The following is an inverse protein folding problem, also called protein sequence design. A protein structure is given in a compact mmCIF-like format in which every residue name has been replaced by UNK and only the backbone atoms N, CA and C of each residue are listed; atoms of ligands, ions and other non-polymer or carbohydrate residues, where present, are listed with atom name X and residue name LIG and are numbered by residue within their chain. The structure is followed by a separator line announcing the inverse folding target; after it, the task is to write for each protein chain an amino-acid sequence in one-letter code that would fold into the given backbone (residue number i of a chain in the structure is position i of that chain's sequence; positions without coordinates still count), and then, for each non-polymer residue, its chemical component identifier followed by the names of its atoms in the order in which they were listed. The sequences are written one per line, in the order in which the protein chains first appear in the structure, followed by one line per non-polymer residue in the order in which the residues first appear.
data_IF_609534941765
#
_entry.id   IF_609534941765
#
_cell.length_a   1.000
_cell.length_b   1.000
_cell.length_c   1.000
_cell.angle_alpha   90.00
_cell.angle_beta   90.00
_cell.angle_gamma   90.00
#
_symmetry.space_group_name_H-M   'P 1'
#
loop_
_entity.id
_entity.type
_entity.pdbx_description
1 polymer ?
#
# COMPACT_ATOMS: atom_id res chain seq x y z
N UNK A 1 -8.84 20.95 21.51
CA UNK A 1 -8.49 19.58 21.57
C UNK A 1 -7.31 19.78 20.66
N UNK A 2 -5.90 19.36 20.98
CA UNK A 2 -4.48 19.70 19.75
C UNK A 2 -5.40 18.78 18.70
N UNK A 3 -4.57 19.17 17.43
CA UNK A 3 -5.00 18.90 16.36
C UNK A 3 -5.05 17.18 16.19
N UNK A 4 -3.67 16.32 16.72
CA UNK A 4 -3.33 15.77 17.48
C UNK A 4 -3.80 14.50 18.15
N UNK A 5 -4.81 15.49 19.09
CA UNK A 5 -5.47 14.37 19.70
C UNK A 5 -6.78 13.94 19.17
N UNK A 6 -7.27 14.59 18.24
CA UNK A 6 -8.13 14.89 17.16
C UNK A 6 -8.13 13.64 16.89
N UNK A 7 -7.18 13.73 15.81
CA UNK A 7 -6.35 12.14 15.08
C UNK A 7 -6.37 11.28 15.70
N UNK A 8 -5.67 11.30 17.24
CA UNK A 8 -5.62 9.70 18.13
C UNK A 8 -6.73 9.38 18.45
N UNK A 9 -7.85 10.23 18.79
CA UNK A 9 -9.29 9.75 19.09
C UNK A 9 -10.19 9.22 18.32
N UNK A 10 -10.17 9.86 17.07
CA UNK A 10 -10.52 9.41 15.53
C UNK A 10 -10.32 8.19 15.27
N UNK A 11 -9.04 7.80 15.16
CA UNK A 11 -8.06 6.86 14.81
C UNK A 11 -8.48 5.33 15.82
N UNK A 12 -8.23 5.63 17.21
CA UNK A 12 -8.48 4.58 18.43
C UNK A 12 -9.99 4.52 18.33
N UNK A 13 -11.23 5.50 18.08
CA UNK A 13 -12.71 4.83 17.82
C UNK A 13 -12.72 3.89 16.85
N UNK A 14 -11.94 4.03 15.77
CA UNK A 14 -12.23 3.70 14.29
C UNK A 14 -12.07 2.24 14.66
N UNK A 15 -10.29 1.71 15.47
CA UNK A 15 -9.97 0.69 15.54
C UNK A 15 -10.61 0.18 16.58
N UNK A 16 -11.43 0.49 17.45
CA UNK A 16 -12.34 -0.25 18.36
C UNK A 16 -13.55 -0.87 17.63
N UNK A 17 -14.01 0.34 16.65
CA UNK A 17 -15.24 -0.35 15.73
C UNK A 17 -14.90 -1.32 15.20
N UNK A 18 -13.70 -1.53 14.41
CA UNK A 18 -13.45 -2.29 13.58
C UNK A 18 -13.50 -4.01 13.88
N UNK A 19 -12.73 -3.79 15.52
CA UNK A 19 -13.02 -4.69 16.78
C UNK A 19 -14.16 -5.12 17.13
N UNK A 20 -14.97 -4.39 16.95
CA UNK A 20 -16.19 -4.90 17.63
C UNK A 20 -17.27 -5.44 16.54
N UNK A 21 -16.87 -5.24 15.13
CA UNK A 21 -17.27 -6.17 13.82
C UNK A 21 -16.50 -7.60 13.33
N UNK A 22 -15.53 -7.45 14.22
CA UNK A 22 -14.91 -8.53 13.76
C UNK A 22 -15.20 -9.67 15.30
N UNK A 23 -15.29 -9.18 16.27
CA UNK A 23 -15.62 -10.15 17.72
C UNK A 23 -17.27 -10.53 16.98
N UNK A 24 -18.06 -9.51 16.65
CA UNK A 24 -19.24 -10.17 16.53
C UNK A 24 -19.52 -11.05 15.35
N UNK A 25 -19.04 -11.06 14.19
CA UNK A 25 -18.61 -11.69 13.07
C UNK A 25 -18.88 -12.94 13.66
N UNK A 26 -17.03 -13.23 14.47
CA UNK A 26 -16.63 -14.61 14.54
C UNK A 26 -17.68 -15.36 15.43
N UNK A 27 -18.28 -14.75 16.30
CA UNK A 27 -19.30 -15.35 17.34
C UNK A 27 -20.39 -15.95 16.61
N UNK A 28 -20.43 -16.11 15.13
CA UNK A 28 -21.34 -16.24 14.05
C UNK A 28 -20.46 -18.00 13.67
N UNK A 29 -19.37 -18.16 13.32
CA UNK A 29 -18.91 -19.31 13.06
C UNK A 29 -19.09 -20.19 13.85
N UNK A 30 -19.86 -21.77 13.59
CA UNK A 30 -20.54 -22.14 14.27
C UNK A 30 -19.82 -23.61 13.56
N UNK A 31 -19.34 -24.17 12.74
CA UNK A 31 -18.33 -25.07 12.25
C UNK A 31 -17.16 -25.00 11.60
N UNK A 32 -16.54 -25.93 11.47
CA UNK A 32 -15.10 -25.50 11.20
C UNK A 32 -15.11 -25.32 9.86
N UNK A 33 -15.55 -25.54 9.12
CA UNK A 33 -16.16 -25.25 7.83
C UNK A 33 -16.03 -23.48 7.66
N UNK A 34 -16.99 -23.19 8.29
CA UNK A 34 -17.37 -21.43 8.60
C UNK A 34 -16.45 -20.93 9.39
N UNK A 35 -15.11 -21.42 9.79
CA UNK A 35 -13.92 -20.34 9.97
C UNK A 35 -12.87 -20.92 8.78
N UNK A 36 -12.59 -22.08 7.74
CA UNK A 36 -12.09 -21.86 7.22
C UNK A 36 -12.05 -20.96 5.57
N UNK A 37 -13.73 -21.35 5.03
CA UNK A 37 -13.78 -21.03 3.83
C UNK A 37 -15.58 -20.44 3.89
N UNK A 38 -15.62 -20.20 5.22
CA UNK A 38 -17.10 -19.23 5.13
C UNK A 38 -18.45 -20.20 4.54
N UNK A 39 -18.46 -21.64 4.70
CA UNK A 39 -19.14 -22.40 4.31
C UNK A 39 -19.63 -21.95 2.61
N UNK A 40 -18.87 -21.43 1.81
CA UNK A 40 -18.83 -21.52 0.73
C UNK A 40 -20.30 -20.45 0.34
N UNK A 41 -21.23 -19.78 0.89
CA UNK A 41 -22.00 -18.72 1.04
C UNK A 41 -22.11 -17.73 0.30
N UNK A 42 -20.96 -17.27 0.55
CA UNK A 42 -20.72 -15.66 -0.40
C UNK A 42 -21.40 -15.70 -1.74
N UNK A 43 -22.24 -14.66 -2.07
CA UNK A 43 -22.24 -14.54 -3.77
C UNK A 43 -20.93 -13.38 -4.10
N UNK A 44 -21.37 -13.46 -5.83
CA UNK A 44 -20.46 -13.29 -6.92
C UNK A 44 -19.98 -11.56 -5.94
N UNK A 45 -21.02 -11.09 -6.13
CA UNK A 45 -20.88 -9.27 -5.33
C UNK A 45 -20.02 -9.31 -3.92
N UNK A 46 -20.70 -10.26 -3.04
CA UNK A 46 -19.63 -9.99 -1.84
C UNK A 46 -18.51 -10.47 -1.93
N UNK A 47 -18.08 -11.52 -2.86
CA UNK A 47 -16.93 -12.37 -2.52
C UNK A 47 -16.12 -11.08 -3.42
N UNK A 48 -16.78 -11.01 -4.51
CA UNK A 48 -15.63 -9.39 -5.53
C UNK A 48 -15.20 -8.16 -4.76
N UNK A 49 -16.51 -7.69 -3.75
CA UNK A 49 -15.46 -6.62 -2.92
C UNK A 49 -15.07 -7.38 -1.66
N UNK A 50 -15.02 -8.17 -0.91
CA UNK A 50 -14.06 -8.70 -0.29
C UNK A 50 -11.99 -9.17 -1.25
N UNK A 51 -12.91 -9.80 -2.01
CA UNK A 51 -11.43 -9.96 -2.84
C UNK A 51 -10.69 -8.37 -3.59
N UNK A 52 -11.52 -7.56 -3.49
CA UNK A 52 -10.94 -6.06 -3.55
C UNK A 52 -10.35 -5.25 -2.75
N UNK A 53 -11.30 -5.41 -1.48
CA UNK A 53 -10.63 -5.22 -0.03
C UNK A 53 -9.28 -5.72 0.56
N UNK A 54 -9.37 -7.27 -0.14
CA UNK A 54 -7.90 -7.77 0.05
C UNK A 54 -6.70 -7.17 -0.64
N UNK A 55 -7.14 -6.98 -1.96
CA UNK A 55 -6.17 -6.65 -2.69
C UNK A 55 -5.74 -5.18 -2.51
N UNK A 56 -6.50 -4.46 -2.30
CA UNK A 56 -6.53 -2.78 -1.94
C UNK A 56 -6.29 -2.62 -0.26
N UNK A 57 -4.63 -2.91 -0.66
CA UNK A 57 -3.62 -2.42 1.09
C UNK A 57 -3.17 -1.57 1.27
N UNK A 58 -2.37 -1.50 2.76
CA UNK A 58 -1.58 -0.04 2.25
C UNK A 58 -0.74 0.00 1.48
N UNK A 59 0.25 -1.51 1.24
CA UNK A 59 0.60 -0.92 0.37
C UNK A 59 0.84 -0.93 -1.03
N UNK A 60 -0.82 -1.31 -1.43
CA UNK A 60 -1.19 -0.65 -2.81
C UNK A 60 -1.90 0.69 -2.89
N UNK A 61 -2.43 1.54 -1.47
CA UNK A 61 -2.39 2.88 -1.00
C UNK A 61 -2.12 3.89 -0.78
N UNK A 62 -0.93 3.39 0.62
CA UNK A 62 -0.05 4.41 0.63
C UNK A 62 0.93 3.73 -0.29
N UNK A 63 1.83 3.24 -0.66
CA UNK A 63 3.26 2.77 -1.23
C UNK A 63 2.85 3.18 -3.26
N UNK A 64 2.25 2.63 -3.37
CA UNK A 64 1.50 3.30 -5.17
C UNK A 64 1.60 4.85 -5.07
N UNK A 65 0.58 5.14 -4.11
CA UNK A 65 0.65 6.66 -4.27
C UNK A 65 1.81 7.40 -4.18
N UNK A 66 2.56 6.68 -2.85
CA UNK A 66 3.90 7.40 -2.53
C UNK A 66 5.21 6.83 -3.55
N UNK A 67 4.73 5.89 -4.00
CA UNK A 67 6.34 5.63 -5.54
C UNK A 67 5.73 6.76 -6.50
N UNK A 68 4.54 6.85 -6.71
CA UNK A 68 4.30 7.96 -7.71
C UNK A 68 4.36 8.83 -7.24
N UNK A 69 3.86 9.69 -5.94
CA UNK A 69 4.54 11.53 -5.73
C UNK A 69 6.16 11.29 -5.50
N UNK A 70 6.99 10.24 -5.62
CA UNK A 70 8.15 10.33 -5.36
C UNK A 70 8.97 10.24 -6.77
N UNK A 71 8.72 9.20 -8.01
CA UNK A 71 8.84 8.50 -9.15
C UNK A 71 8.44 8.69 -10.07
N UNK A 72 7.08 9.79 -10.07
CA UNK A 72 6.03 9.77 -11.33
C UNK A 72 5.92 8.53 -12.30
N UNK A 73 6.09 8.88 -13.27
CA UNK A 73 5.92 7.44 -14.65
C UNK A 73 6.38 5.80 -13.81
N UNK A 74 7.56 6.37 -13.11
CA UNK A 74 7.97 4.67 -12.75
C UNK A 74 6.67 4.02 -12.02
N UNK A 75 6.54 4.87 -10.83
CA UNK A 75 5.31 4.76 -10.15
C UNK A 75 4.83 4.16 -10.32
N UNK A 76 3.63 4.77 -11.35
CA UNK A 76 2.38 4.41 -12.21
C UNK A 76 2.62 3.04 -13.27
N UNK A 77 3.85 2.56 -13.42
CA UNK A 77 4.08 0.86 -13.71
C UNK A 77 3.62 0.14 -12.60
N UNK A 78 3.75 0.48 -11.63
CA UNK A 78 3.01 -0.61 -10.46
C UNK A 78 1.29 -0.94 -10.66
N UNK A 79 0.60 0.29 -10.53
CA UNK A 79 -0.71 0.28 -10.82
C UNK A 79 -0.81 -0.47 -11.98
N UNK A 80 -0.62 -0.25 -13.21
CA UNK A 80 -0.56 -1.45 -14.58
C UNK A 80 -0.86 -2.34 -14.05
N UNK A 81 0.64 -3.24 -13.94
CA UNK A 81 0.84 -4.10 -13.45
C UNK A 81 0.17 -5.11 -12.60
N UNK A 82 -0.06 -4.39 -11.64
CA UNK A 82 -1.37 -5.37 -10.54
C UNK A 82 -2.38 -5.35 -11.47
N UNK A 83 -3.10 -4.46 -12.14
CA UNK A 83 -4.38 -4.04 -12.80
C UNK A 83 -4.04 -5.72 -13.72
N UNK A 84 -3.27 -5.61 -14.65
CA UNK A 84 -3.22 -6.58 -15.96
C UNK A 84 -3.04 -7.88 -14.97
N UNK A 85 -2.72 -8.31 -13.91
CA UNK A 85 -2.58 -9.36 -13.57
C UNK A 85 -4.06 -10.21 -12.95
N UNK A 86 -4.80 -8.61 -13.14
CA UNK A 86 -6.41 -9.25 -12.79
C UNK A 86 -7.03 -10.07 -14.11
N UNK A 87 -6.77 -9.57 -15.11
CA UNK A 87 -7.23 -10.10 -16.11
C UNK A 87 -6.44 -11.52 -16.66
N UNK A 88 -5.18 -11.92 -16.16
CA UNK A 88 -4.63 -13.33 -16.43
C UNK A 88 -5.34 -13.78 -14.96
N UNK A 89 -6.08 -13.46 -13.73
CA UNK A 89 -6.47 -14.18 -12.70
C UNK A 89 -7.80 -14.68 -13.21
N UNK A 90 -8.59 -13.51 -14.11
CA UNK A 90 -9.73 -13.76 -14.56
C UNK A 90 -10.00 -15.03 -15.82
N UNK A 91 -9.31 -15.01 -16.70
CA UNK A 91 -8.89 -15.54 -17.78
C UNK A 91 -8.57 -16.60 -17.49
N UNK A 92 -7.45 -16.89 -16.69
CA UNK A 92 -6.75 -18.40 -16.57
C UNK A 92 -7.05 -19.35 -15.46
N UNK A 93 -7.49 -18.80 -13.83
CA UNK A 93 -6.80 -18.95 -13.12
C UNK A 93 -8.36 -19.11 -12.48
N UNK A 94 -9.73 -17.96 -12.31
CA UNK A 94 -11.00 -18.12 -11.70
C UNK A 94 -11.70 -19.15 -11.77
N UNK A 95 -11.90 -19.52 -12.88
CA UNK A 95 -12.72 -20.88 -12.88
C UNK A 95 -12.42 -22.26 -13.04
N UNK A 96 -10.80 -22.22 -13.37
CA UNK A 96 -10.57 -23.76 -13.37
C UNK A 96 -10.08 -24.27 -11.97
N UNK A 97 -9.22 -22.80 -11.47
CA UNK A 97 -9.69 -23.42 -9.68
C UNK A 97 -10.84 -23.81 -9.30
N UNK A 98 -12.00 -22.88 -9.28
CA UNK A 98 -12.91 -22.94 -8.46
C UNK A 98 -13.40 -24.96 -8.87
N UNK A 99 -13.22 -25.10 -10.19
CA UNK A 99 -14.12 -26.43 -10.95
C UNK A 99 -12.63 -27.51 -10.43
N UNK A 100 -11.48 -27.31 -9.87
CA UNK A 100 -10.93 -28.17 -9.26
C UNK A 100 -11.60 -28.92 -7.77
N UNK A 101 -12.37 -28.41 -7.40
CA UNK A 101 -12.71 -29.13 -6.19
C UNK A 101 -11.90 -29.14 -4.79
N UNK A 102 -10.95 -28.33 -5.14
CA UNK A 102 -9.69 -28.54 -3.83
C UNK A 102 -9.76 -27.44 -3.48
N UNK A 103 -8.90 -27.45 -1.59
CA UNK A 103 -9.32 -26.04 -0.84
C UNK A 103 -7.68 -25.50 -0.64
N UNK A 104 -6.58 -25.61 -1.16
CA UNK A 104 -5.99 -25.00 -1.41
C UNK A 104 -4.61 -24.88 -2.55
N UNK A 105 -4.25 -24.04 -2.78
CA UNK A 105 -2.53 -24.56 -3.87
C UNK A 105 -2.23 -25.63 -3.74
N UNK A 106 -1.88 -26.09 -3.04
CA UNK A 106 -0.65 -27.47 -2.32
C UNK A 106 -1.96 -28.77 -3.12
N UNK A 107 -3.07 -28.95 -3.10
CA UNK A 107 -3.78 -29.50 -2.92
C UNK A 107 -4.26 -29.86 -4.82
N UNK A 108 -4.31 -28.25 -5.58
CA UNK A 108 -4.61 -28.38 -6.63
C UNK A 108 -3.09 -28.94 -7.64
N UNK A 109 -2.20 -28.06 -7.08
CA UNK A 109 -0.79 -28.54 -7.81
C UNK A 109 -0.49 -29.84 -8.13
N UNK A 110 -0.90 -30.70 -6.48
CA UNK A 110 -0.73 -31.87 -6.06
C UNK A 110 -1.37 -33.16 -6.69
N UNK A 111 -2.46 -32.54 -7.09
CA UNK A 111 -3.60 -33.39 -8.26
C UNK A 111 -2.86 -34.20 -9.54
N UNK A 112 -1.69 -33.51 -10.35
CA UNK A 112 -1.15 -34.16 -11.27
C UNK A 112 0.36 -34.40 -11.19
N UNK A 113 0.65 -34.29 -9.44
CA UNK A 113 1.69 -34.20 -9.53
C UNK A 113 2.29 -34.83 -8.39
N UNK A 114 3.70 -35.38 -8.18
CA UNK A 114 3.98 -35.69 -6.35
C UNK A 114 3.72 -35.30 -5.38
N UNK A 115 2.94 -35.73 -4.51
CA UNK A 115 2.31 -35.32 -3.40
C UNK A 115 3.77 -34.41 -2.44
N UNK A 116 4.08 -35.21 -2.23
CA UNK A 116 5.03 -34.89 -1.05
C UNK A 116 5.87 -33.85 -1.50
N UNK A 117 6.77 -33.79 -2.26
CA UNK A 117 7.34 -32.72 -2.65
C UNK A 117 6.98 -31.34 -3.52
N UNK A 118 5.31 -31.81 -3.69
CA UNK A 118 4.94 -29.98 -4.29
C UNK A 118 4.31 -29.63 -2.97
N UNK A 119 3.68 -30.28 -2.61
CA UNK A 119 2.93 -29.93 -0.97
C UNK A 119 4.17 -29.06 -0.05
N UNK A 120 5.16 -29.62 0.15
CA UNK A 120 6.22 -28.99 0.59
C UNK A 120 6.71 -27.73 0.11
N UNK A 121 6.85 -27.77 -1.36
CA UNK A 121 7.41 -26.73 -1.98
C UNK A 121 5.70 -25.51 -2.39
N UNK A 122 4.94 -25.87 -2.30
CA UNK A 122 3.82 -24.77 -1.80
C UNK A 122 3.55 -24.22 -0.63
N UNK A 123 3.93 -25.20 0.38
CA UNK A 123 3.65 -24.57 1.77
C UNK A 123 5.44 -23.57 1.82
N UNK A 124 6.16 -24.10 1.52
CA UNK A 124 7.17 -23.02 1.98
C UNK A 124 7.36 -21.93 1.01
N UNK A 125 6.70 -21.95 -0.62
CA UNK A 125 6.64 -20.80 -1.19
C UNK A 125 5.35 -19.98 -0.69
N UNK A 126 4.39 -20.40 -0.18
CA UNK A 126 3.52 -20.03 1.00
C UNK A 126 3.49 -18.99 1.50
N UNK A 127 4.62 -19.60 2.20
CA UNK A 127 5.40 -18.88 3.92
C UNK A 127 6.45 -18.30 3.65
N UNK A 128 7.22 -18.09 2.68
CA UNK A 128 7.90 -16.99 2.75
C UNK A 128 7.11 -15.56 1.57
N UNK A 129 6.42 -16.03 1.07
CA UNK A 129 5.68 -14.83 0.24
C UNK A 129 4.59 -14.48 1.00
N UNK A 130 3.77 -15.07 2.55
CA UNK A 130 3.36 -14.61 3.51
C UNK A 130 3.84 -13.70 4.35
N UNK A 131 6.01 -13.75 4.70
CA UNK A 131 6.35 -13.15 5.21
C UNK A 131 6.69 -11.77 5.10
N UNK A 132 7.25 -12.01 3.39
CA UNK A 132 7.47 -10.78 3.07
C UNK A 132 6.33 -9.51 2.77
N UNK A 133 5.20 -10.35 2.60
CA UNK A 133 3.94 -8.95 2.50
C UNK A 133 3.69 -8.79 3.88
N UNK A 134 3.93 -9.45 5.08
CA UNK A 134 3.44 -8.84 5.93
C UNK A 134 4.80 -8.07 6.61
N UNK A 135 5.73 -7.97 6.21
CA UNK A 135 7.46 -7.09 6.30
C UNK A 135 6.54 -5.75 5.69
N UNK A 136 6.16 -5.57 4.32
CA UNK A 136 5.67 -4.97 3.67
C UNK A 136 4.50 -3.80 4.70
N UNK A 137 3.78 -4.78 5.32
CA UNK A 137 2.76 -4.13 5.47
C UNK A 137 2.87 -3.58 7.12
N UNK A 138 4.15 -4.13 7.68
CA UNK A 138 4.44 -3.57 9.34
C UNK A 138 4.84 -1.95 8.96
N UNK A 139 6.04 -2.20 7.59
CA UNK A 139 6.92 -0.93 7.33
C UNK A 139 5.40 -0.04 7.13
N UNK A 140 4.37 -0.17 6.05
CA UNK A 140 3.53 0.87 5.91
C UNK A 140 2.23 1.36 7.22
N UNK A 141 2.37 0.23 8.36
CA UNK A 141 1.55 0.16 9.62
C UNK A 141 2.38 0.99 10.85
N UNK A 142 3.87 1.14 10.79
CA UNK A 142 4.63 1.78 11.44
C UNK A 142 4.91 3.45 10.62
N UNK A 143 4.66 3.54 9.97
CA UNK A 143 4.68 4.61 8.85
C UNK A 143 3.63 5.57 9.48
N UNK A 144 2.18 4.81 8.94
CA UNK A 144 1.38 5.56 9.43
C UNK A 144 0.76 6.01 10.66
N UNK A 145 1.12 4.89 11.53
CA UNK A 145 0.64 5.03 13.63
C UNK A 145 1.87 6.36 13.97
N UNK A 146 3.22 5.86 13.36
CA UNK A 146 3.81 7.16 13.50
C UNK A 146 3.27 8.66 13.61
N UNK A 147 2.99 8.86 12.47
CA UNK A 147 2.76 9.69 11.62
C UNK A 147 1.15 10.35 12.35
N UNK A 148 0.26 9.35 12.52
CA UNK A 148 -0.91 9.69 13.32
C UNK A 148 -0.72 10.23 14.62
N UNK A 149 0.03 9.42 15.63
CA UNK A 149 0.75 9.91 16.88
C UNK A 149 1.63 10.79 17.03
N UNK A 150 1.97 11.44 15.91
CA UNK A 150 2.97 12.52 16.14
C UNK A 150 4.39 12.26 16.99
N UNK A 151 4.40 10.82 16.64
CA UNK A 151 5.80 10.14 17.18
C UNK A 151 7.18 9.72 16.54
N UNK A 152 8.02 10.04 16.89
CA UNK A 152 9.28 10.27 16.26
C UNK A 152 10.50 9.69 16.55
N UNK A 153 10.27 8.96 17.70
CA UNK A 153 11.41 8.30 18.23
C UNK A 153 11.71 7.15 17.56
N UNK A 154 12.96 6.32 16.93
CA UNK A 154 12.88 5.12 16.61
C UNK A 154 12.28 3.89 17.23
N UNK A 155 12.59 3.77 18.45
CA UNK A 155 12.49 2.91 19.42
C UNK A 155 11.14 2.96 20.00
N UNK A 156 10.05 3.97 20.36
CA UNK A 156 9.13 4.10 20.23
C UNK A 156 8.32 3.73 19.10
N UNK A 157 9.20 3.75 18.17
CA UNK A 157 8.41 3.25 16.37
C UNK A 157 8.44 1.62 16.56
N UNK A 158 9.52 1.06 17.50
CA UNK A 158 9.39 -0.04 17.11
C UNK A 158 8.13 -0.96 17.99
N UNK A 159 8.01 -0.47 19.15
CA UNK A 159 7.26 -0.57 19.98
C UNK A 159 5.36 -0.96 19.36
N UNK A 160 5.48 0.46 18.48
CA UNK A 160 4.30 0.46 18.11
C UNK A 160 3.87 -0.29 16.89
N UNK A 161 4.72 -0.95 15.98
CA UNK A 161 4.99 -1.83 15.05
C UNK A 161 4.39 -3.29 15.69
N UNK A 162 5.41 -3.67 16.63
CA UNK A 162 5.35 -4.71 17.96
C UNK A 162 3.66 -4.70 18.20
N UNK A 163 2.98 -3.82 18.80
CA UNK A 163 1.54 -3.69 19.25
C UNK A 163 0.79 -4.02 17.93
N UNK A 164 1.21 -3.16 16.71
CA UNK A 164 0.17 -3.28 15.65
C UNK A 164 0.23 -5.03 14.96
N UNK A 165 1.48 -5.59 15.86
CA UNK A 165 1.40 -6.75 15.24
C UNK A 165 0.57 -7.99 16.00
N UNK A 166 0.70 -7.37 16.95
CA UNK A 166 -0.04 -8.59 18.46
C UNK A 166 -1.63 -7.58 17.89
N UNK A 167 -2.26 -6.74 17.63
CA UNK A 167 -3.49 -6.44 17.58
C UNK A 167 -3.70 -7.27 16.05
N UNK A 168 -2.96 -7.41 14.73
CA UNK A 168 -2.97 -8.48 14.12
C UNK A 168 -3.89 -9.91 14.23
N UNK A 169 -2.86 -10.65 15.04
CA UNK A 169 -2.71 -11.29 15.60
C UNK A 169 -4.37 -11.98 16.07
N UNK A 170 -4.88 -11.14 17.16
CA UNK A 170 -6.22 -10.80 17.94
C UNK A 170 -7.00 -10.97 17.02
N UNK A 171 -6.74 -9.78 15.59
CA UNK A 171 -7.99 -9.76 14.99
C UNK A 171 -8.56 -10.62 14.09
N UNK A 172 -7.36 -11.31 14.01
CA UNK A 172 -7.30 -12.86 12.89
C UNK A 172 -8.05 -13.84 13.52
N UNK A 173 -7.47 -14.16 15.12
CA UNK A 173 -7.71 -15.49 15.90
C UNK A 173 -9.52 -15.97 16.25
N UNK A 174 -9.97 -14.15 15.95
CA UNK A 174 -10.93 -14.08 16.59
C UNK A 174 -11.53 -14.19 15.50
N UNK A 175 -11.89 -13.95 14.13
CA UNK A 175 -12.80 -13.34 13.05
C UNK A 175 -13.03 -14.60 12.36
N UNK A 176 -12.42 -15.55 11.47
CA UNK A 176 -12.43 -16.41 11.12
C UNK A 176 -12.21 -16.04 9.43
N UNK A 177 -12.96 -16.93 8.55
CA UNK A 177 -13.18 -16.41 6.89
C UNK A 177 -14.14 -15.69 6.90
N UNK A 178 -15.60 -15.77 7.98
CA UNK A 178 -16.98 -14.85 7.65
C UNK A 178 -16.47 -13.56 8.11
N UNK A 179 -16.28 -13.89 9.56
CA UNK A 179 -15.35 -11.93 10.15
C UNK A 179 -14.71 -11.19 9.07
N UNK A 180 -13.42 -11.81 8.97
CA UNK A 180 -12.79 -11.49 7.61
C UNK A 180 -13.50 -10.90 6.02
N UNK A 181 -14.17 -11.79 6.01
CA UNK A 181 -14.77 -11.39 4.50
C UNK A 181 -15.60 -9.99 5.10
N UNK A 182 -16.14 -10.00 5.90
CA UNK A 182 -17.28 -8.84 5.94
C UNK A 182 -16.44 -7.61 6.47
N UNK A 183 -15.51 -7.86 6.96
CA UNK A 183 -14.63 -6.46 7.27
C UNK A 183 -13.82 -6.18 6.22
N UNK A 184 -13.67 -7.37 5.27
CA UNK A 184 -12.94 -6.65 3.59
C UNK A 184 -14.36 -6.08 3.23
N UNK A 185 -14.97 -6.41 2.78
CA UNK A 185 -15.97 -5.54 2.34
C UNK A 185 -16.14 -4.05 2.67
N UNK A 186 -16.35 -4.00 3.81
CA UNK A 186 -16.59 -2.57 4.63
C UNK A 186 -15.32 -2.04 4.19
N UNK A 187 -14.43 -2.26 4.47
CA UNK A 187 -12.97 -2.08 4.29
C UNK A 187 -12.89 -1.45 2.87
N UNK A 188 -13.24 -2.16 1.68
CA UNK A 188 -13.21 -1.98 0.54
C UNK A 188 -14.12 -0.86 0.13
N UNK A 189 -14.91 -0.56 0.53
CA UNK A 189 -16.23 0.97 0.81
C UNK A 189 -15.22 2.04 1.28
N UNK A 190 -15.14 1.78 2.48
CA UNK A 190 -14.28 2.58 3.08
C UNK A 190 -12.88 3.21 1.92
N UNK A 191 -11.84 2.37 1.84
CA UNK A 191 -11.35 3.12 1.29
C UNK A 191 -11.61 3.39 -0.25
N UNK A 192 -12.67 2.76 -1.16
CA UNK A 192 -12.94 3.60 -2.52
C UNK A 192 -13.52 5.21 -2.11
N UNK A 193 -14.42 4.92 -0.99
CA UNK A 193 -15.05 6.45 -0.54
C UNK A 193 -14.01 7.54 -0.33
N UNK A 194 -12.96 7.22 0.46
CA UNK A 194 -12.07 7.89 1.01
C UNK A 194 -11.14 8.47 -0.45
N UNK A 195 -10.57 7.48 -1.29
CA UNK A 195 -9.87 7.87 -2.43
C UNK A 195 -10.39 8.68 -3.19
N UNK A 196 -11.95 7.93 -3.60
CA UNK A 196 -12.80 9.23 -4.41
C UNK A 196 -13.08 10.76 -3.89
N UNK A 197 -12.95 10.94 -3.09
CA UNK A 197 -12.97 12.07 -2.12
C UNK A 197 -11.82 12.90 -2.33
N UNK A 198 -10.96 12.19 -2.20
CA UNK A 198 -9.63 13.23 -1.97
C UNK A 198 -9.33 13.00 -3.85
N UNK A 199 -9.46 12.02 -4.20
CA UNK A 199 -9.20 12.11 -5.83
C UNK A 199 -10.37 13.63 -6.30
N UNK A 200 -11.50 13.66 -5.82
CA UNK A 200 -12.29 14.90 -6.42
C UNK A 200 -11.59 16.15 -6.06
N UNK A 201 -11.33 16.17 -4.22
CA UNK A 201 -10.52 17.50 -4.31
C UNK A 201 -9.47 17.62 -5.14
N UNK A 202 -8.53 16.69 -5.17
CA UNK A 202 -7.28 16.99 -6.00
C UNK A 202 -7.50 17.78 -7.44
N UNK A 203 -8.61 17.14 -7.87
CA UNK A 203 -9.05 17.28 -9.20
C UNK A 203 -9.42 18.57 -9.57
N UNK A 204 -10.47 18.66 -8.31
CA UNK A 204 -11.33 20.37 -8.16
C UNK A 204 -9.92 21.64 -8.13
N UNK A 205 -9.25 21.14 -7.40
CA UNK A 205 -7.80 22.25 -6.90
C UNK A 205 -7.26 22.79 -8.63
N UNK A 206 -7.31 21.70 -9.96
CA UNK A 206 -7.28 22.05 -10.21
C UNK A 206 -7.69 21.78 -11.89
N UNK A 207 -9.22 22.41 -11.11
CA UNK A 207 -10.46 22.39 -12.30
C UNK A 207 -11.05 21.42 -13.14
N UNK A 208 -10.24 20.10 -12.59
CA UNK A 208 -10.81 18.94 -13.32
C UNK A 208 -9.61 18.99 -14.84
N UNK A 209 -8.27 19.82 -15.01
CA UNK A 209 -7.80 19.80 -15.88
C UNK A 209 -6.79 18.75 -15.28
N UNK A 210 -6.24 17.53 -16.06
CA UNK A 210 -5.06 16.25 -15.79
C UNK A 210 -4.35 16.93 -16.46
N UNK A 211 -3.93 17.49 -17.20
CA UNK A 211 -2.72 18.54 -17.85
C UNK A 211 -2.30 19.52 -16.44
N UNK A 212 -3.06 20.23 -16.35
CA UNK A 212 -2.70 21.10 -15.35
C UNK A 212 -1.98 20.39 -13.76
N UNK A 213 -2.66 19.54 -13.40
CA UNK A 213 -2.21 18.65 -12.37
C UNK A 213 -0.67 17.46 -12.42
N UNK A 214 -0.71 17.27 -13.83
CA UNK A 214 0.59 16.73 -13.95
C UNK A 214 1.46 17.59 -14.57
N UNK A 215 1.52 18.54 -15.05
CA UNK A 215 2.09 19.75 -15.54
C UNK A 215 2.83 20.24 -14.23
N UNK A 216 2.27 20.67 -12.68
CA UNK A 216 2.12 20.96 -11.53
C UNK A 216 3.26 19.88 -11.06
N UNK A 217 3.23 18.84 -11.05
CA UNK A 217 3.32 17.70 -10.36
C UNK A 217 4.86 17.26 -10.49
N UNK A 218 5.00 17.69 -12.22
CA UNK A 218 6.68 17.47 -12.72
C UNK A 218 7.08 18.93 -12.39
N UNK A 219 6.65 19.57 -12.13
CA UNK A 219 7.25 21.36 -12.04
C UNK A 219 8.02 21.31 -10.43
N UNK A 220 6.84 20.69 -9.22
CA UNK A 220 7.79 20.86 -8.18
C UNK A 220 7.73 19.37 -7.38
N UNK A 221 8.35 18.43 -8.57
CA UNK A 221 9.00 17.61 -8.42
C UNK A 221 10.70 18.06 -8.47
N UNK A 222 10.85 18.91 -8.82
CA UNK A 222 12.54 19.67 -9.88
C UNK A 222 12.91 18.74 -10.83
N UNK A 223 12.23 17.86 -11.11
CA UNK A 223 12.79 16.87 -12.30
C UNK A 223 11.75 16.83 -13.88
N UNK A 224 10.81 18.20 -13.68
CA UNK A 224 10.14 18.38 -15.20
C UNK A 224 9.94 17.53 -15.67
N UNK A 225 9.75 17.65 -16.89
CA UNK A 225 9.50 16.48 -17.83
C UNK A 225 9.96 15.49 -17.92
N UNK A 226 11.06 14.76 -16.90
CA UNK A 226 11.41 13.24 -16.82
C UNK A 226 10.88 13.46 -15.51
N UNK A 227 9.91 13.62 -15.04
CA UNK A 227 9.49 13.36 -14.20
C UNK A 227 8.03 12.42 -14.49
N UNK A 228 7.55 12.91 -15.84
CA UNK A 228 6.30 12.22 -16.47
C UNK A 228 6.83 11.11 -17.65
N UNK A 229 7.97 10.62 -17.69
CA UNK A 229 8.63 9.85 -18.77
C UNK A 229 9.42 8.72 -17.52
N UNK A 230 9.48 7.31 -18.29
CA UNK A 230 9.88 6.28 -17.67
C UNK A 230 11.46 6.66 -17.48
N UNK A 231 12.13 5.94 -16.71
CA UNK A 231 13.66 6.01 -16.27
C UNK A 231 14.14 6.58 -15.28
N UNK A 232 13.58 7.12 -14.47
CA UNK A 232 13.84 7.59 -13.11
C UNK A 232 14.14 6.86 -11.97
N UNK A 233 13.62 5.59 -12.04
CA UNK A 233 13.73 4.08 -10.80
C UNK A 233 14.42 3.31 -11.87
N UNK A 234 13.60 2.60 -12.70
CA UNK A 234 13.71 1.13 -13.58
C UNK A 234 14.16 1.85 -15.11
N UNK A 235 14.91 0.88 -15.58
CA UNK A 235 15.05 0.90 -17.01
C UNK A 235 16.15 2.43 -17.42
N UNK A 236 17.01 2.48 -16.22
CA UNK A 236 17.53 3.78 -16.76
C UNK A 236 19.22 3.37 -17.12
N UNK A 237 19.51 4.46 -17.91
CA UNK A 237 21.04 4.32 -18.55
C UNK A 237 21.85 4.32 -17.41
N UNK A 238 22.91 3.77 -17.05
CA UNK A 238 23.30 3.74 -15.69
C UNK A 238 24.80 4.17 -16.54
N UNK A 239 25.50 5.16 -15.85
CA UNK A 239 26.39 5.89 -16.15
C UNK A 239 27.70 5.99 -15.16
N UNK A 240 28.89 5.08 -15.57
CA UNK A 240 30.27 4.72 -14.83
C UNK A 240 30.65 6.14 -14.38
N UNK A 241 30.49 6.02 -12.94
CA UNK A 241 31.13 7.25 -12.21
C UNK A 241 32.69 7.38 -12.76
N UNK A 242 33.23 6.45 -12.92
CA UNK A 242 35.07 6.81 -13.49
C UNK A 242 34.92 7.08 -14.59
N UNK A 243 34.43 6.93 -16.09
CA UNK A 243 34.15 7.26 -17.03
C UNK A 243 33.44 8.36 -17.47
N UNK A 244 32.12 8.35 -16.71
CA UNK A 244 31.71 9.57 -16.98
C UNK A 244 30.89 9.23 -18.33
N UNK A 245 31.03 7.61 -19.07
CA UNK A 245 30.04 6.93 -20.30
C UNK A 245 29.02 6.11 -19.58
N UNK A 246 28.00 5.97 -20.72
CA UNK A 246 27.42 4.79 -20.51
C UNK A 246 27.88 3.64 -20.05
N UNK A 247 27.38 2.86 -18.72
CA UNK A 247 28.03 1.48 -19.33
C UNK A 247 26.49 0.76 -19.52
N UNK A 248 27.44 -0.16 -20.38
CA UNK A 248 26.41 -0.45 -21.29
C UNK A 248 25.86 -1.86 -20.82
N UNK A 249 26.46 -2.39 -19.85
CA UNK A 249 26.44 -3.74 -19.50
C UNK A 249 25.71 -3.44 -18.55
N UNK A 250 25.59 -2.24 -17.20
CA UNK A 250 24.89 -2.23 -16.36
C UNK A 250 23.38 -1.34 -16.82
N UNK A 251 23.83 -0.98 -17.77
CA UNK A 251 22.42 -0.32 -18.40
C UNK A 251 21.90 -1.65 -18.78
N UNK A 252 21.94 -2.62 -19.59
CA UNK A 252 21.20 -3.57 -19.98
C UNK A 252 20.68 -4.41 -18.78
N UNK A 253 20.98 -4.62 -17.49
CA UNK A 253 20.85 -5.36 -16.21
C UNK A 253 19.87 -4.32 -15.74
N UNK A 254 19.82 -2.84 -16.39
CA UNK A 254 18.41 -1.98 -15.38
C UNK A 254 17.39 -2.63 -16.57
N UNK A 255 17.89 -2.53 -17.40
CA UNK A 255 16.56 -2.63 -18.77
C UNK A 255 15.74 -4.31 -18.11
N UNK A 256 16.76 -5.22 -18.50
CA UNK A 256 16.49 -6.17 -17.88
C UNK A 256 15.51 -6.86 -16.57
N UNK A 257 15.71 -5.89 -15.52
CA UNK A 257 14.80 -5.46 -14.32
C UNK A 257 13.79 -4.88 -14.58
N UNK A 258 13.38 -4.06 -14.94
CA UNK A 258 12.36 -3.23 -15.95
C UNK A 258 11.70 -5.03 -16.04
N UNK A 259 11.90 -5.62 -17.16
CA UNK A 259 10.96 -6.57 -17.30
C UNK A 259 10.81 -7.60 -16.49
N UNK A 260 11.35 -7.83 -15.39
CA UNK A 260 11.31 -8.73 -14.49
C UNK A 260 10.36 -8.55 -13.23
N UNK A 261 10.55 -6.86 -13.12
CA UNK A 261 9.25 -6.14 -12.78
C UNK A 261 7.90 -6.61 -13.31
N UNK A 262 7.88 -6.25 -14.48
CA UNK A 262 6.49 -6.64 -15.18
C UNK A 262 6.37 -7.79 -14.54
N UNK A 263 6.91 -8.94 -14.97
CA UNK A 263 6.58 -10.10 -15.20
C UNK A 263 6.40 -10.69 -13.41
N UNK A 264 7.21 -10.16 -12.39
CA UNK A 264 6.91 -10.40 -11.15
C UNK A 264 5.57 -9.47 -10.80
N UNK A 265 5.03 -8.23 -11.30
CA UNK A 265 3.94 -7.49 -10.85
C UNK A 265 2.72 -8.42 -11.44
N UNK A 266 2.59 -9.21 -12.92
CA UNK A 266 1.79 -9.66 -13.19
C UNK A 266 1.86 -11.30 -12.89
N UNK A 267 2.84 -12.16 -13.33
CA UNK A 267 2.07 -13.30 -13.13
C UNK A 267 2.30 -13.45 -11.11
N UNK A 268 2.95 -12.77 -10.27
CA UNK A 268 3.39 -12.84 -9.14
C UNK A 268 1.96 -13.06 -8.51
N UNK A 269 1.19 -11.88 -8.68
CA UNK A 269 0.02 -11.32 -8.04
C UNK A 269 -1.19 -12.27 -8.71
N UNK A 270 -1.46 -12.66 -9.56
CA UNK A 270 -2.34 -13.60 -9.96
C UNK A 270 -1.98 -14.76 -9.06
N UNK A 271 -0.63 -15.30 -9.09
CA UNK A 271 -0.56 -16.49 -8.27
C UNK A 271 -0.57 -16.27 -6.75
N UNK A 272 -1.13 -14.77 -6.36
CA UNK A 272 -0.95 -14.67 -4.71
C UNK A 272 -2.11 -16.28 -4.11
N UNK A 273 -1.57 -17.05 -3.21
CA UNK A 273 -2.09 -17.78 -2.54
C UNK A 273 -3.83 -17.35 -1.64
N UNK A 274 -3.01 -16.34 -1.30
CA UNK A 274 -4.50 -15.92 0.00
C UNK A 274 -5.67 -15.67 -1.08
N UNK A 275 -5.35 -14.51 -1.83
CA UNK A 275 -6.64 -14.31 -3.22
C UNK A 275 -7.06 -15.19 -3.63
N UNK A 276 -6.54 -16.38 -4.00
CA UNK A 276 -6.72 -17.61 -4.82
C UNK A 276 -7.87 -18.38 -4.30
N UNK A 277 -7.48 -18.10 -2.81
CA UNK A 277 -8.66 -19.04 -1.89
C UNK A 277 -10.29 -18.84 -1.98
N UNK A 278 -9.84 -17.47 -2.11
CA UNK A 278 -11.22 -16.71 -2.64
C UNK A 278 -11.74 -17.34 -3.34
N UNK A 279 -11.52 -17.32 -3.95
CA UNK A 279 -12.25 -18.40 -5.23
C UNK A 279 -13.58 -19.45 -4.76
N UNK A 280 -13.07 -20.39 -3.76
CA UNK A 280 -13.22 -21.75 -2.69
C UNK A 280 -14.61 -20.96 -2.04
N UNK A 281 -14.92 -19.69 -1.38
CA UNK A 281 -16.08 -19.23 -1.05
C UNK A 281 -16.83 -19.20 -1.45
N UNK A 282 -17.00 -19.15 -2.86
CA UNK A 282 -18.36 -19.24 -3.40
C UNK A 282 -19.20 -20.38 -4.10
N UNK A 283 -20.24 -20.40 -4.10
CA UNK A 283 -21.05 -21.89 -4.39
C UNK A 283 -20.52 -22.58 -5.49
N UNK A 284 -20.19 -21.47 -7.09
CA UNK A 284 -20.50 -22.27 -8.29
C UNK A 284 -19.37 -21.35 -8.54
N UNK A 285 -18.59 -21.76 -10.14
CA UNK A 285 -17.48 -21.26 -10.87
C UNK A 285 -17.96 -20.03 -11.80
N UNK A 286 -19.39 -20.06 -11.88
CA UNK A 286 -20.23 -18.73 -12.45
C UNK A 286 -19.95 -17.68 -11.36
N UNK A 287 -20.29 -17.94 -9.86
CA UNK A 287 -20.32 -16.85 -8.84
C UNK A 287 -18.75 -16.36 -9.08
N UNK A 288 -17.44 -17.42 -8.68
CA UNK A 288 -16.16 -16.92 -8.77
C UNK A 288 -15.69 -15.75 -10.28
N UNK A 289 -16.24 -16.66 -11.35
CA UNK A 289 -16.29 -15.54 -12.54
C UNK A 289 -16.66 -13.75 -12.11
N UNK A 290 -18.21 -14.09 -11.82
CA UNK A 290 -18.94 -12.61 -11.29
C UNK A 290 -18.02 -12.45 -10.05
N UNK A 291 -17.52 -12.97 -9.20
CA UNK A 291 -16.54 -12.12 -8.34
C UNK A 291 -15.31 -11.51 -8.79
N UNK A 292 -14.50 -12.02 -10.04
CA UNK A 292 -13.24 -11.48 -10.43
C UNK A 292 -13.61 -10.40 -11.38
N UNK A 293 -14.72 -10.21 -12.13
CA UNK A 293 -15.73 -9.09 -12.56
C UNK A 293 -15.28 -7.99 -11.80
N UNK A 294 -16.24 -7.79 -10.63
CA UNK A 294 -16.21 -6.98 -9.51
C UNK A 294 -15.21 -6.54 -8.78
N UNK A 295 -14.14 -7.45 -8.88
CA UNK A 295 -13.01 -7.45 -8.00
C UNK A 295 -12.30 -6.37 -9.13
N UNK A 296 -12.07 -6.89 -10.81
CA UNK A 296 -11.15 -5.80 -11.76
C UNK A 296 -11.44 -4.36 -11.60
N UNK A 297 -13.71 -4.04 -11.71
CA UNK A 297 -13.80 -2.69 -11.93
C UNK A 297 -13.66 -2.09 -10.71
N UNK A 298 -13.47 -2.48 -9.16
CA UNK A 298 -13.15 -2.37 -8.18
C UNK A 298 -11.95 -1.61 -7.99
N UNK A 299 -10.90 -2.82 -8.62
CA UNK A 299 -9.32 -2.65 -8.31
C UNK A 299 -8.62 -1.45 -9.24
N UNK A 300 -9.35 -1.44 -10.58
CA UNK A 300 -9.66 -0.61 -11.38
C UNK A 300 -9.38 0.80 -11.20
N UNK A 301 -10.72 0.63 -10.74
CA UNK A 301 -11.31 2.40 -10.30
C UNK A 301 -10.36 2.93 -9.11
N UNK A 302 -10.22 2.09 -8.26
CA UNK A 302 -8.80 2.67 -7.01
C UNK A 302 -7.87 2.74 -7.97
N UNK A 303 -6.98 2.39 -8.83
CA UNK A 303 -5.53 1.99 -9.09
C UNK A 303 -5.65 3.87 -10.23
N UNK A 304 -6.72 4.01 -10.75
CA UNK A 304 -7.06 5.55 -11.58
C UNK A 304 -6.85 6.39 -10.60
N UNK A 305 -7.98 6.21 -9.35
CA UNK A 305 -7.78 7.00 -8.22
C UNK A 305 -6.24 7.06 -7.64
N UNK A 306 -5.73 6.19 -7.39
CA UNK A 306 -4.09 6.24 -6.68
C UNK A 306 -3.38 6.91 -7.71
N UNK A 307 -3.59 6.63 -8.86
CA UNK A 307 -2.62 7.60 -9.66
C UNK A 307 -2.92 9.13 -9.40
N UNK A 308 -4.51 9.64 -9.42
CA UNK A 308 -4.36 11.09 -9.34
C UNK A 308 -4.02 11.26 -7.96
N UNK A 309 -4.26 10.15 -6.79
CA UNK A 309 -3.12 10.86 -5.40
C UNK A 309 -1.95 10.74 -5.42
N UNK A 310 -1.22 10.32 -6.16
CA UNK A 310 0.19 10.37 -6.18
C UNK A 310 0.84 11.90 -6.94
N UNK A 311 0.17 11.71 -8.13
CA UNK A 311 0.77 12.79 -8.78
C UNK A 311 -0.28 14.52 -7.80
N UNK A 312 -0.99 14.24 -7.23
CA UNK A 312 -1.71 14.98 -6.48
C UNK A 312 -0.53 15.49 -5.28
N UNK A 313 -0.41 14.14 -4.45
CA UNK A 313 0.61 14.29 -3.45
C UNK A 313 2.06 14.88 -3.75
N UNK A 314 2.55 14.89 -5.14
CA UNK A 314 3.74 15.45 -6.16
C UNK A 314 3.68 16.98 -6.13
N UNK A 315 2.58 17.59 -6.52
CA UNK A 315 1.89 18.68 -7.10
C UNK A 315 1.85 19.49 -5.88
N UNK A 316 1.14 19.26 -4.61
CA UNK A 316 0.96 20.16 -3.49
C UNK A 316 2.02 19.70 -2.06
N UNK A 317 2.71 18.75 -2.28
CA UNK A 317 3.57 18.07 -1.09
C UNK A 317 5.32 18.41 -1.89
N UNK A 318 6.24 19.17 -0.90
CA UNK A 318 7.46 18.66 -1.13
C UNK A 318 8.02 17.43 -1.58
N UNK A 319 9.20 16.88 -2.17
CA UNK A 319 9.90 15.61 -1.73
C UNK A 319 10.64 15.25 -0.37
N UNK A 320 11.44 16.89 -0.17
CA UNK A 320 11.85 16.26 1.44
C UNK A 320 10.39 16.70 2.42
N UNK A 321 8.80 16.97 2.45
CA UNK A 321 8.12 16.88 3.36
C UNK A 321 7.91 15.16 3.14
N UNK A 322 7.90 14.93 1.84
CA UNK A 322 7.33 13.60 1.88
C UNK A 322 8.11 12.55 2.44
N UNK A 323 9.12 12.73 2.08
CA UNK A 323 10.39 11.52 2.34
C UNK A 323 10.97 11.83 4.23
N UNK A 324 11.05 13.36 4.84
CA UNK A 324 11.65 13.69 5.83
C UNK A 324 10.63 14.31 7.01
N UNK A 325 9.36 14.85 6.54
CA UNK A 325 8.53 15.45 7.76
C UNK A 325 9.31 17.21 7.55
N UNK A 326 10.09 17.54 6.87
CA UNK A 326 10.77 18.50 6.80
C UNK A 326 10.39 19.40 5.84
N UNK A 327 10.45 20.68 6.01
CA UNK A 327 10.17 21.90 5.37
C UNK A 327 11.02 22.59 5.04
N UNK A 328 10.87 23.97 3.89
CA UNK A 328 11.71 24.88 4.12
C UNK A 328 10.79 25.93 4.60
N UNK A 329 11.72 26.78 5.39
CA UNK A 329 10.82 27.65 6.35
C UNK A 329 10.94 28.98 5.05
N UNK A 330 9.48 29.51 5.47
CA UNK A 330 9.31 30.88 4.16
C UNK A 330 10.39 32.05 4.54
N UNK A 331 10.95 32.52 5.25
CA UNK A 331 11.75 33.55 5.73
C UNK A 331 12.84 33.12 5.60
N UNK A 332 13.79 32.48 6.32
CA UNK A 332 15.31 31.88 6.36
C UNK A 332 15.34 31.21 4.93
N UNK A 333 14.42 30.38 4.37
CA UNK A 333 14.74 29.48 3.09
C UNK A 333 15.69 28.47 3.29
N UNK A 334 15.68 27.62 4.83
CA UNK A 334 16.30 26.73 5.53
C UNK A 334 15.67 26.06 5.56
N UNK A 335 16.71 24.40 5.04
CA UNK A 335 15.79 23.31 5.76
C UNK A 335 15.40 23.57 7.53
N UNK A 336 13.79 23.14 7.82
CA UNK A 336 13.67 23.07 9.09
C UNK A 336 13.58 21.57 9.54
N UNK A 337 13.37 21.31 10.58
CA UNK A 337 12.30 19.75 10.85
C UNK A 337 10.77 20.42 11.55
N UNK A 338 10.22 19.62 11.58
CA UNK A 338 8.60 19.39 12.19
C UNK A 338 8.60 20.53 13.40
N UNK A 339 9.57 20.67 14.31
CA UNK A 339 9.44 21.86 15.32
C UNK A 339 9.79 23.11 14.88
N UNK A 340 10.52 23.51 13.61
CA UNK A 340 10.57 24.58 12.86
C UNK A 340 12.49 24.81 13.45
N UNK A 341 12.40 24.07 13.97
CA UNK A 341 14.00 23.64 14.47
C UNK A 341 15.51 23.31 12.66
N UNK A 342 16.17 24.18 12.38
CA UNK A 342 16.63 24.40 11.32
C UNK A 342 17.53 23.07 11.15
N UNK A 343 17.45 22.27 10.15
CA UNK A 343 18.00 20.84 9.65
C UNK A 343 19.76 21.52 9.40
N UNK A 344 20.55 20.93 10.19
CA UNK A 344 22.50 21.92 10.32
C UNK A 344 22.89 20.12 9.78
N UNK A 345 23.64 20.42 8.86
CA UNK A 345 24.59 19.20 8.46
C UNK A 345 25.74 19.44 8.90
N UNK A 346 26.37 19.25 10.04
CA UNK A 346 28.03 18.77 10.48
C UNK A 346 28.64 18.78 9.11
N UNK A 347 28.71 18.13 8.27
CA UNK A 347 29.64 17.63 7.24
C UNK A 347 29.58 18.58 5.90
N UNK A 348 28.34 19.38 5.98
CA UNK A 348 28.36 20.15 5.14
C UNK A 348 28.10 21.36 5.52
N UNK A 349 28.30 23.01 4.46
CA UNK A 349 27.67 24.02 4.70
C UNK A 349 26.14 24.16 4.33
N UNK A 350 25.25 24.21 5.27
CA UNK A 350 24.05 24.48 5.09
C UNK A 350 23.48 25.15 3.84
N UNK A 351 23.11 25.11 3.42
CA UNK A 351 22.54 25.87 1.37
C UNK A 351 21.03 26.36 1.87
N UNK A 352 21.03 27.10 2.00
CA UNK A 352 19.43 27.78 2.43
C UNK A 352 18.87 28.42 0.82
N UNK A 353 18.35 27.78 0.18
CA UNK A 353 17.75 28.07 -1.10
C UNK A 353 15.87 27.69 -1.04
N UNK A 354 15.46 28.76 -2.00
CA UNK A 354 14.04 28.18 -2.09
C UNK A 354 14.07 26.86 -2.53
N UNK A 355 14.87 26.01 -3.03
CA UNK A 355 14.63 24.86 -3.75
C UNK A 355 15.44 23.80 -2.53
N UNK A 356 13.80 23.03 -2.44
CA UNK A 356 14.08 22.37 -0.79
C UNK A 356 14.83 21.14 -1.65
N UNK A 357 14.77 20.20 -2.70
CA UNK A 357 15.10 19.11 -2.97
C UNK A 357 16.83 19.09 -3.61
N UNK A 358 17.45 20.47 -3.64
CA UNK A 358 19.22 21.00 -3.63
C UNK A 358 19.57 21.26 -1.89
N UNK A 359 18.81 21.31 -1.13
CA UNK A 359 18.84 21.68 -0.11
C UNK A 359 18.91 20.39 0.56
N UNK A 360 18.50 19.24 0.28
CA UNK A 360 18.15 18.17 0.86
C UNK A 360 18.83 17.10 0.26
N UNK A 361 19.19 16.84 -1.62
CA UNK A 361 20.45 16.51 -1.59
C UNK A 361 21.70 17.16 -1.46
N UNK A 362 22.11 18.08 -0.64
CA UNK A 362 23.22 18.27 -0.49
C UNK A 362 23.65 17.86 1.02
N UNK A 363 22.51 17.27 2.03
CA UNK A 363 22.89 16.75 3.08
C UNK A 363 23.66 15.05 2.84
N UNK A 364 24.63 15.19 4.12
CA UNK A 364 24.87 13.59 3.89
C UNK A 364 23.85 12.54 4.28
N UNK A 365 24.94 11.21 3.95
CA UNK A 365 24.16 9.96 3.69
C UNK A 365 22.96 9.58 5.24
N UNK A 366 24.40 10.04 5.94
CA UNK A 366 23.85 10.02 7.53
C UNK A 366 22.96 10.66 7.80
N UNK A 367 22.98 11.87 7.51
CA UNK A 367 21.61 12.80 8.03
C UNK A 367 20.09 12.43 7.28
N UNK A 368 20.39 12.33 5.83
CA UNK A 368 19.20 12.07 5.41
C UNK A 368 18.74 10.31 5.84
N UNK A 369 19.32 9.42 6.44
CA UNK A 369 19.31 8.34 6.94
C UNK A 369 18.42 8.38 8.39
N UNK A 370 19.67 8.68 9.36
CA UNK A 370 19.11 9.88 10.96
C UNK A 370 17.46 10.48 10.96
N UNK A 371 17.24 11.17 9.65
CA UNK A 371 16.05 11.81 9.67
C UNK A 371 14.85 11.06 10.15
N UNK A 372 14.38 11.20 11.46
CA UNK A 372 13.68 10.56 12.60
C UNK A 372 12.18 10.70 11.83
N UNK A 373 11.77 10.19 11.35
CA UNK A 373 10.57 9.97 10.30
C UNK A 373 10.17 9.64 9.11
N UNK A 374 11.71 9.79 8.72
CA UNK A 374 12.05 9.59 7.08
C UNK A 374 11.36 8.44 6.49
N UNK A 375 9.99 8.29 5.82
CA UNK A 375 9.12 7.87 4.92
C UNK A 375 10.34 7.25 3.42
N UNK A 376 11.15 7.09 3.13
CA UNK A 376 11.79 7.04 1.89
C UNK A 376 11.03 6.38 1.15
N UNK A 377 10.11 5.39 1.70
CA UNK A 377 9.07 4.76 0.05
C UNK A 377 7.85 5.29 -0.05
N UNK A 378 7.82 6.65 0.37
CA UNK A 378 6.36 7.47 0.64
C UNK A 378 5.33 7.17 1.03
N UNK A 379 5.52 6.59 2.03
CA UNK A 379 3.86 5.99 2.51
C UNK A 379 2.97 6.81 3.14
N UNK A 380 3.81 7.82 3.53
CA UNK A 380 2.87 8.80 3.66
C UNK A 380 2.23 10.21 3.34
N UNK A 381 2.25 9.98 1.78
CA UNK A 381 2.05 10.52 0.97
C UNK A 381 0.51 11.00 0.72
N UNK A 382 -0.32 10.08 0.81
CA UNK A 382 -1.74 10.17 0.70
C UNK A 382 -2.09 10.74 1.91
N UNK A 383 -1.95 10.42 3.19
CA UNK A 383 -2.44 10.95 4.47
C UNK A 383 -1.74 12.37 4.45
N UNK A 384 -0.56 12.70 4.18
CA UNK A 384 0.07 13.88 4.15
C UNK A 384 -0.84 15.16 3.09
N UNK A 385 -1.23 14.41 2.26
CA UNK A 385 -2.44 15.07 0.86
C UNK A 385 -3.84 15.33 1.19
N UNK A 386 -4.19 14.40 2.70
CA UNK A 386 -5.29 14.50 3.11
C UNK A 386 -5.02 15.49 3.96
N UNK A 387 -4.19 16.09 5.28
CA UNK A 387 -4.17 16.84 5.30
C UNK A 387 -3.91 18.08 4.62
N UNK A 388 -3.29 18.41 3.40
CA UNK A 388 -3.22 19.40 2.88
C UNK A 388 -4.80 19.90 2.33
N UNK A 389 -5.22 18.92 1.87
CA UNK A 389 -6.50 19.07 1.00
C UNK A 389 -7.42 19.70 2.22
N UNK A 390 -7.26 19.52 3.65
CA UNK A 390 -8.42 19.49 4.92
C UNK A 390 -8.24 20.75 5.28
N UNK A 391 -7.09 21.36 4.46
CA UNK A 391 -6.91 22.99 5.35
C UNK A 391 -5.88 23.11 5.64
N UNK A 392 -4.50 21.80 5.76
CA UNK A 392 -3.12 21.78 5.94
C UNK A 392 -2.85 21.46 7.50
N UNK A 393 -1.26 21.36 7.75
CA UNK A 393 -1.20 21.17 9.02
C UNK A 393 -1.39 22.29 10.42
N UNK A 394 -1.46 21.54 11.37
CA UNK A 394 -2.32 22.38 12.47
C UNK A 394 -3.58 22.80 12.24
N UNK A 395 -4.21 22.86 11.19
CA UNK A 395 -5.32 22.84 11.16
C UNK A 395 -6.57 21.66 11.32
N UNK A 396 -7.83 22.18 12.27
CA UNK A 396 -8.38 21.14 12.23
C UNK A 396 -9.25 20.21 11.61
N UNK A 397 -9.55 20.91 10.08
CA UNK A 397 -9.67 20.28 9.01
C UNK A 397 -8.91 19.49 8.65
N UNK A 398 -7.55 19.84 8.39
CA UNK A 398 -6.68 18.90 8.30
C UNK A 398 -6.31 17.75 9.08
N UNK A 399 -6.27 18.09 10.52
CA UNK A 399 -6.33 16.94 11.73
C UNK A 399 -7.46 15.82 11.11
N UNK A 400 -8.60 16.52 10.93
CA UNK A 400 -9.77 15.43 10.43
C UNK A 400 -9.60 14.73 9.54
N UNK A 401 -8.86 14.89 8.39
CA UNK A 401 -9.28 14.84 7.02
C UNK A 401 -7.89 13.62 7.38
N UNK A 402 -6.75 13.78 7.72
CA UNK A 402 -5.39 13.28 8.46
C UNK A 402 -6.09 11.83 9.11
N UNK A 403 -7.00 11.95 10.19
CA UNK A 403 -7.48 10.93 11.06
C UNK A 403 -8.12 10.09 10.06
N UNK A 404 -9.56 10.85 9.18
CA UNK A 404 -10.03 9.80 8.38
C UNK A 404 -9.63 8.68 7.67
N UNK A 405 -8.81 9.39 6.78
CA UNK A 405 -7.85 8.45 5.57
C UNK A 405 -6.60 7.83 6.15
N UNK A 406 -6.04 8.00 7.63
CA UNK A 406 -4.99 7.30 8.19
C UNK A 406 -5.79 6.13 8.73
N UNK A 407 -7.18 5.90 9.91
CA UNK A 407 -7.92 5.24 10.13
C UNK A 407 -8.80 4.34 8.63
N UNK A 408 -8.93 4.62 7.84
CA UNK A 408 -8.95 4.27 6.58
C UNK A 408 -8.08 3.17 6.27
N UNK A 409 -6.54 3.80 5.86
CA UNK A 409 -5.65 2.95 5.00
C UNK A 409 -5.27 2.19 6.67
N UNK A 410 -5.00 2.16 7.80
CA UNK A 410 -4.95 1.57 9.47
C UNK A 410 -5.79 0.15 9.00
N UNK A 411 -7.12 0.33 8.86
CA UNK A 411 -8.34 -0.80 8.62
C UNK A 411 -7.63 -1.66 7.14
N UNK A 412 -7.13 -0.94 6.32
CA UNK A 412 -6.56 -2.12 5.30
C UNK A 412 -5.07 -2.97 5.87
N UNK A 413 -4.48 -2.55 7.01
CA UNK A 413 -3.45 -3.31 7.76
C UNK A 413 -4.11 -4.28 8.13
N UNK A 414 -5.14 -4.12 9.67
CA UNK A 414 -5.64 -4.97 10.62
C UNK A 414 -6.56 -6.22 10.10
N UNK A 415 -7.22 -5.93 8.84
CA UNK A 415 -7.89 -6.67 7.98
C UNK A 415 -7.46 -7.60 7.66
N UNK A 416 -6.15 -8.46 7.47
CA UNK A 416 -5.17 -8.99 6.59
C UNK A 416 -5.53 -10.51 7.76
N UNK A 417 -6.54 -11.27 7.19
CA UNK A 417 -6.62 -13.09 7.48
C UNK A 417 -5.74 -14.27 7.30
N UNK A 418 -5.10 -13.83 6.16
CA UNK A 418 -5.09 -15.10 5.16
C UNK A 418 -3.62 -15.90 5.83
N UNK A 419 -3.14 -15.10 6.90
CA UNK A 419 -2.33 -16.33 7.49
C UNK A 419 -1.63 -17.04 7.97
N UNK A 420 -3.26 -17.49 8.41
CA UNK A 420 -3.78 -18.66 9.64
C UNK A 420 -3.69 -19.89 8.48
N UNK A 421 -3.44 -19.65 6.96
CA UNK A 421 -3.84 -21.11 5.96
C UNK A 421 -2.55 -21.38 5.95
N UNK A 422 -1.43 -20.90 5.84
CA UNK A 422 -0.35 -21.49 5.96
C UNK A 422 -0.05 -22.25 6.81
N UNK A 423 -0.42 -22.10 8.52
CA UNK A 423 -0.43 -23.21 9.43
C UNK A 423 -1.12 -24.64 8.58
N UNK A 424 -2.66 -24.60 7.59
CA UNK A 424 -3.14 -25.37 7.78
C UNK A 424 -2.53 -26.11 6.22
N UNK A 425 -1.89 -25.83 5.22
CA UNK A 425 -0.92 -26.48 4.47
C UNK A 425 0.21 -26.74 5.25
N UNK A 426 1.06 -26.66 6.19
CA UNK A 426 2.51 -26.83 6.96
C UNK A 426 1.47 -28.64 7.77
N UNK A 427 0.00 -28.00 8.30
CA UNK A 427 -0.22 -29.26 9.34
C UNK A 427 -0.77 -30.50 8.37
N UNK A 428 -0.95 -30.31 7.04
CA UNK A 428 -1.49 -31.53 6.35
C UNK A 428 0.14 -32.05 5.49
N UNK A 429 1.20 -31.80 5.94
CA UNK A 429 2.48 -32.25 5.18
C UNK A 429 2.69 -33.63 6.62
#
# INVERSE_FOLDING_TARGET
MNASTISSVLFLAFVAVTLFIVWRAGNTNKKSTDFYDGGASFSGFQNGMAIAGDYMSAASFLGIAGTIALFGYDGFLYSIGFLVAWLVALLLIAEPLRNSGRFTMGDVLSFRMRQVPVRTASAVSTLVVSIFYLMAQMVGAGALVSLLLGITDPTAKNYIIAGVGILMILYVTIGGMKGTTYVQILKAFLLMIGAALLTVLVLWRFNFNISDLLGAAAENSGKKDAFLQPGMKFGKEVIDATSGLVDPVKTLWSKLDLISLGLALVLGTAGLPHILIRFYTVPTSKAARKSVNWAIGNIGAFYLMTIALGFGAAAFISRVSLTNGWKVDKVTKCLVDKNNVQVVDPANTTLCTDDSLKQFDALSDELKTHAVGADMSGNVAAPQLAEFLGGGHGSTGGAIMLAIIGAIAFATILARSEERRVGKECLRL
#
